data_IF_595768871514
#
_entry.id   IF_595768871514
#
_cell.length_a   1.000
_cell.length_b   1.000
_cell.length_c   1.000
_cell.angle_alpha   90.00
_cell.angle_beta   90.00
_cell.angle_gamma   90.00
#
_symmetry.space_group_name_H-M   'P 1'
#
loop_
_entity.id
_entity.type
_entity.pdbx_description
1 polymer ?
#
# COMPACT_ATOMS: atom_id res chain seq x y z
N UNK A 1 0.02 -24.71 -9.94
CA UNK A 1 1.13 -24.31 -10.36
C UNK A 1 1.16 -22.79 -9.73
N UNK A 2 1.76 -22.45 -9.38
CA UNK A 2 2.52 -22.00 -8.57
C UNK A 2 2.75 -20.26 -8.62
N UNK A 3 1.87 -20.21 -9.26
CA UNK A 3 1.97 -18.53 -9.19
C UNK A 3 1.10 -18.12 -8.55
N UNK A 4 0.85 -18.02 -7.23
CA UNK A 4 -0.12 -17.42 -6.29
C UNK A 4 0.32 -15.57 -6.18
N UNK A 5 -0.02 -15.06 -6.84
CA UNK A 5 0.55 -13.49 -7.11
C UNK A 5 -0.89 -12.77 -6.60
N UNK A 6 -0.77 -12.07 -6.01
CA UNK A 6 -1.82 -11.12 -5.19
C UNK A 6 -1.29 -9.79 -5.10
N UNK A 7 -2.22 -8.76 -4.76
CA UNK A 7 -2.02 -7.36 -4.36
C UNK A 7 -2.91 -7.13 -3.59
N UNK A 8 -1.98 -6.29 -2.68
CA UNK A 8 -2.60 -5.36 -1.22
C UNK A 8 -2.20 -3.77 -1.32
N UNK A 9 -4.00 -3.45 -1.11
CA UNK A 9 -4.02 -1.98 -1.46
C UNK A 9 -4.09 -1.59 -0.20
N UNK A 10 -4.00 -0.60 0.19
CA UNK A 10 -4.05 0.70 1.50
C UNK A 10 -3.80 1.79 0.81
N UNK A 11 -5.09 2.67 1.63
CA UNK A 11 -5.69 3.91 1.37
C UNK A 11 -4.93 4.48 2.79
N UNK A 12 -4.71 5.50 2.98
CA UNK A 12 -4.69 6.10 4.58
C UNK A 12 -4.48 7.79 4.05
N UNK A 13 -5.10 8.93 4.56
CA UNK A 13 -5.04 10.00 4.22
C UNK A 13 -3.90 10.91 5.57
N UNK A 14 -3.00 10.15 6.17
CA UNK A 14 -1.45 10.72 6.60
C UNK A 14 -0.95 9.40 6.38
N UNK A 15 0.18 10.23 5.88
CA UNK A 15 1.59 9.59 5.53
C UNK A 15 2.23 8.66 6.32
N UNK A 16 2.34 8.80 7.12
CA UNK A 16 3.05 7.85 8.41
C UNK A 16 1.78 6.73 8.91
N UNK A 17 0.73 7.22 8.74
CA UNK A 17 -0.30 5.66 9.18
C UNK A 17 -0.62 4.53 7.52
N UNK A 18 0.18 4.98 6.44
CA UNK A 18 0.59 4.36 5.54
C UNK A 18 1.75 4.20 5.65
N UNK A 19 2.46 4.48 6.15
CA UNK A 19 3.96 4.14 6.18
C UNK A 19 4.11 2.34 6.86
N UNK A 20 3.25 3.42 8.48
CA UNK A 20 2.76 1.85 9.37
C UNK A 20 1.98 0.70 8.59
N UNK A 21 1.25 1.12 8.22
CA UNK A 21 0.48 -0.40 7.76
C UNK A 21 0.98 -0.84 6.56
N UNK A 22 1.94 -0.42 5.35
CA UNK A 22 2.90 -0.83 4.75
C UNK A 22 3.89 -1.64 5.11
N UNK A 23 4.67 -1.50 6.61
CA UNK A 23 5.73 -1.85 6.87
C UNK A 23 5.57 -3.37 7.89
N UNK A 24 4.11 -3.14 8.33
CA UNK A 24 3.68 -4.30 9.07
C UNK A 24 3.56 -5.70 7.87
N UNK A 25 2.54 -5.36 6.78
CA UNK A 25 2.09 -6.05 6.27
C UNK A 25 3.77 -6.38 4.95
N UNK A 26 4.52 -5.37 5.01
CA UNK A 26 6.08 -6.22 4.74
C UNK A 26 6.77 -7.40 5.11
N UNK A 27 6.53 -7.00 6.85
CA UNK A 27 7.01 -7.93 7.99
C UNK A 27 6.38 -9.28 7.82
N UNK A 28 5.19 -9.09 7.47
CA UNK A 28 4.69 -10.32 7.02
C UNK A 28 4.70 -11.49 6.23
N UNK A 29 5.64 -10.76 4.75
CA UNK A 29 5.54 -11.22 3.76
C UNK A 29 7.16 -11.63 3.30
N UNK A 30 7.70 -10.73 4.41
CA UNK A 30 9.09 -11.45 4.37
C UNK A 30 9.57 -11.22 2.66
N UNK A 31 10.18 -12.34 1.53
CA UNK A 31 10.41 -12.56 0.74
C UNK A 31 9.94 -12.68 -0.28
N UNK A 32 8.79 -12.14 -0.34
CA UNK A 32 7.58 -12.66 -1.18
C UNK A 32 7.35 -11.62 -2.06
N UNK A 33 7.70 -10.11 -1.79
CA UNK A 33 7.14 -9.20 -2.52
C UNK A 33 8.22 -9.11 -3.41
N UNK A 34 7.14 -8.41 -4.27
CA UNK A 34 7.56 -8.21 -6.01
C UNK A 34 7.45 -6.72 -6.62
N UNK A 35 6.98 -6.55 -5.65
CA UNK A 35 7.11 -4.96 -6.78
C UNK A 35 5.84 -3.68 -5.38
N UNK A 36 6.31 -2.55 -4.79
CA UNK A 36 5.55 -1.58 -4.38
C UNK A 36 5.29 -0.58 -5.41
N UNK A 37 3.97 -0.13 -5.53
CA UNK A 37 3.61 1.35 -6.26
C UNK A 37 2.91 2.21 -5.42
N UNK A 38 3.14 3.36 -5.06
CA UNK A 38 2.89 4.84 -4.39
C UNK A 38 2.15 5.61 -5.11
N UNK A 39 1.33 6.19 -4.27
CA UNK A 39 0.57 7.32 -5.31
C UNK A 39 0.13 8.27 -4.06
N UNK A 40 0.34 9.27 -4.63
CA UNK A 40 -0.51 10.63 -3.53
C UNK A 40 -1.65 11.58 -4.79
N UNK A 41 -2.63 11.26 -3.67
CA UNK A 41 -3.88 12.29 -4.30
C UNK A 41 -4.31 13.51 -3.73
N UNK A 42 -4.28 14.53 -4.50
CA UNK A 42 -4.88 15.91 -3.59
C UNK A 42 -6.24 15.81 -4.19
N UNK A 43 -6.95 16.19 -2.65
CA UNK A 43 -8.39 16.93 -3.49
C UNK A 43 -8.94 18.29 -2.48
N UNK A 44 -9.55 19.07 -3.31
CA UNK A 44 -10.08 19.82 -1.99
C UNK A 44 -10.85 19.65 -2.26
N UNK A 45 -11.54 20.33 -0.93
CA UNK A 45 -13.42 20.13 -0.41
C UNK A 45 -13.25 21.35 0.34
N UNK A 46 -14.06 22.39 -0.32
CA UNK A 46 -13.93 23.86 0.23
C UNK A 46 -12.71 24.07 0.29
N UNK A 47 -12.29 24.77 1.33
CA UNK A 47 -11.37 25.60 1.26
C UNK A 47 -9.99 24.59 2.00
N UNK A 48 -10.26 23.17 1.89
CA UNK A 48 -9.64 22.03 3.04
C UNK A 48 -8.39 21.34 1.48
N UNK A 49 -7.23 21.27 1.82
CA UNK A 49 -7.14 20.18 1.36
C UNK A 49 -7.25 18.70 1.63
N UNK A 50 -7.12 17.90 0.86
CA UNK A 50 -7.48 16.29 1.37
C UNK A 50 -6.13 15.33 0.86
N UNK A 51 -5.66 14.80 1.13
CA UNK A 51 -4.45 13.83 0.62
C UNK A 51 -4.67 12.71 0.95
N UNK A 52 -4.75 12.15 -0.27
CA UNK A 52 -4.96 10.38 -0.29
C UNK A 52 -3.84 9.62 -0.25
N UNK A 53 -3.66 8.96 0.36
CA UNK A 53 -1.74 8.70 0.09
C UNK A 53 -2.13 6.99 0.18
N UNK A 54 -1.50 6.33 -1.33
CA UNK A 54 -2.46 5.30 -1.87
C UNK A 54 -1.10 4.40 -2.06
N UNK A 55 -1.40 2.78 -1.20
CA UNK A 55 0.07 1.98 -2.01
C UNK A 55 -0.36 0.81 -2.60
N UNK A 56 0.58 0.19 -3.13
CA UNK A 56 -0.33 -1.38 -3.63
C UNK A 56 0.99 -2.07 -3.79
N UNK A 57 1.07 -2.97 -3.26
CA UNK A 57 1.75 -4.05 -2.83
C UNK A 57 1.91 -5.65 -3.63
N UNK A 58 2.62 -5.83 -4.42
CA UNK A 58 2.31 -6.91 -5.45
C UNK A 58 3.17 -7.86 -4.52
N UNK A 59 3.02 -9.08 -4.01
CA UNK A 59 3.88 -9.88 -3.74
C UNK A 59 3.10 -11.34 -4.49
N UNK A 60 4.01 -12.79 -3.70
CA UNK A 60 4.14 -14.00 -3.96
C UNK A 60 2.79 -14.46 -2.45
N UNK A 61 1.84 -15.06 -2.41
CA UNK A 61 1.17 -15.86 -1.46
C UNK A 61 1.80 -17.36 -1.29
N UNK A 62 2.57 -17.38 -0.37
CA UNK A 62 2.75 -19.27 -0.65
C UNK A 62 1.55 -20.30 -0.12
N UNK A 63 0.20 -19.80 -0.06
CA UNK A 63 0.00 -20.71 0.63
C UNK A 63 -0.05 -21.62 -0.20
#
# INVERSE_FOLDING_TARGET
NGDNMKVKVFDETHEKDLENSVNDFLSSIGDNLIDIKYQVAITMFSEEQIYCFSAMILYKDED
#
